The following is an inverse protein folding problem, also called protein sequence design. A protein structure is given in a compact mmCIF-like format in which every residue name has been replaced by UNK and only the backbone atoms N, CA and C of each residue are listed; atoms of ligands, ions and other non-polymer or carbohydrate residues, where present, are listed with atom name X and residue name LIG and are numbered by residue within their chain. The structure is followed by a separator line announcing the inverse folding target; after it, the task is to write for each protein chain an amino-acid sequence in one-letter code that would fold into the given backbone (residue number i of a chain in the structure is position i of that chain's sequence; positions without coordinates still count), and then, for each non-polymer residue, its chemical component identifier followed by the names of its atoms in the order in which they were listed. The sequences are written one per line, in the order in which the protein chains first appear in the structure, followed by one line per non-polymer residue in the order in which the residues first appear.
data_IF_490520751048
#
_entry.id   IF_490520751048
#
_cell.length_a   1.000
_cell.length_b   1.000
_cell.length_c   1.000
_cell.angle_alpha   90.00
_cell.angle_beta   90.00
_cell.angle_gamma   90.00
#
_symmetry.space_group_name_H-M   'P 1'
#
loop_
_entity.id
_entity.type
_entity.pdbx_description
1 polymer ?
#
# COMPACT_ATOMS: atom_id res chain seq x y z
N UNK A 1 48.41 -12.38 -27.56
CA UNK A 1 49.32 -11.07 -26.98
C UNK A 1 48.30 -10.52 -26.75
N UNK A 2 47.60 -9.74 -25.71
CA UNK A 2 46.98 -8.57 -25.54
C UNK A 2 47.29 -6.74 -25.92
N UNK A 3 47.09 -6.41 -27.24
CA UNK A 3 47.31 -5.24 -27.52
C UNK A 3 48.16 -5.22 -28.63
N UNK A 4 48.71 -6.53 -29.38
CA UNK A 4 49.63 -6.00 -30.72
C UNK A 4 48.61 -7.06 -31.53
N UNK A 5 47.52 -6.80 -31.81
CA UNK A 5 46.64 -7.08 -33.04
C UNK A 5 45.21 -6.39 -32.94
N UNK A 6 44.96 -5.43 -33.61
CA UNK A 6 44.06 -4.31 -33.72
C UNK A 6 42.62 -4.76 -33.90
N UNK A 7 42.22 -5.66 -33.17
CA UNK A 7 40.99 -6.44 -33.54
C UNK A 7 39.80 -6.10 -32.62
N UNK A 8 40.03 -5.38 -31.67
CA UNK A 8 39.02 -4.67 -30.83
C UNK A 8 39.60 -3.30 -30.12
N UNK A 9 39.16 -2.07 -30.87
CA UNK A 9 39.89 -0.59 -30.08
C UNK A 9 39.64 -0.47 -28.73
N UNK A 10 39.31 -1.48 -27.75
CA UNK A 10 39.04 -1.17 -26.17
C UNK A 10 39.07 -2.60 -25.71
N UNK A 11 40.04 -3.59 -26.15
CA UNK A 11 40.33 -4.73 -25.48
C UNK A 11 41.89 -4.73 -25.41
N UNK A 12 42.51 -4.43 -24.63
CA UNK A 12 44.01 -4.06 -24.78
C UNK A 12 44.62 -4.76 -23.18
N UNK A 13 44.08 -5.26 -22.26
CA UNK A 13 44.51 -5.63 -20.76
C UNK A 13 44.41 -6.72 -20.87
N UNK A 14 45.72 -7.62 -20.73
CA UNK A 14 45.83 -8.77 -20.07
C UNK A 14 45.25 -9.20 -18.57
N UNK A 15 43.91 -10.22 -18.69
CA UNK A 15 43.50 -10.94 -17.87
C UNK A 15 44.39 -12.23 -17.29
N UNK A 16 45.10 -11.79 -15.91
CA UNK A 16 45.80 -12.95 -15.47
C UNK A 16 45.05 -13.67 -15.25
N UNK A 17 44.19 -13.65 -14.46
CA UNK A 17 43.04 -14.67 -13.90
C UNK A 17 42.64 -15.57 -15.34
N UNK A 18 41.97 -15.11 -15.97
CA UNK A 18 40.87 -15.62 -16.57
C UNK A 18 41.54 -16.21 -18.51
N UNK A 19 43.08 -15.58 -18.10
CA UNK A 19 43.77 -15.38 -19.59
C UNK A 19 43.29 -15.74 -20.88
N UNK A 20 42.57 -13.90 -20.77
CA UNK A 20 41.78 -13.35 -21.85
C UNK A 20 42.34 -12.24 -21.71
N UNK A 21 41.89 -11.57 -23.00
CA UNK A 21 42.42 -9.84 -22.92
C UNK A 21 40.85 -8.95 -22.30
N UNK A 22 40.92 -8.43 -21.37
CA UNK A 22 39.59 -7.68 -21.01
C UNK A 22 39.99 -6.32 -21.45
N UNK A 23 38.29 -6.07 -21.00
CA UNK A 23 38.30 -3.91 -21.26
C UNK A 23 38.68 -3.68 -19.88
N UNK A 24 38.92 -1.93 -19.58
CA UNK A 24 39.21 -2.14 -18.53
C UNK A 24 37.88 -1.81 -17.72
N UNK A 25 38.01 -2.41 -16.38
CA UNK A 25 37.11 -2.43 -15.50
C UNK A 25 37.45 -1.28 -14.32
N UNK A 26 36.92 -0.04 -14.58
CA UNK A 26 36.67 1.04 -13.77
C UNK A 26 35.62 1.37 -13.48
N UNK A 27 34.96 1.32 -12.60
CA UNK A 27 33.83 1.44 -12.09
C UNK A 27 33.15 3.31 -12.24
N UNK A 28 32.41 3.30 -13.25
CA UNK A 28 31.71 4.74 -13.49
C UNK A 28 32.64 5.29 -14.66
N UNK A 29 33.71 4.42 -15.49
CA UNK A 29 34.60 5.05 -16.50
C UNK A 29 33.51 5.01 -17.88
N UNK A 30 33.68 6.16 -18.63
CA UNK A 30 33.62 6.06 -20.00
C UNK A 30 34.69 5.94 -21.11
N UNK A 31 35.75 6.18 -20.18
CA UNK A 31 36.62 6.26 -21.61
C UNK A 31 37.83 5.73 -20.50
N UNK A 32 38.66 4.40 -21.09
CA UNK A 32 40.31 4.24 -19.95
C UNK A 32 41.01 3.79 -20.95
N UNK A 33 42.04 4.10 -20.54
CA UNK A 33 43.80 4.06 -21.25
C UNK A 33 44.17 2.84 -19.77
N UNK A 34 44.90 1.97 -20.88
CA UNK A 34 46.09 0.73 -20.22
C UNK A 34 47.12 1.66 -19.67
N UNK A 35 47.61 1.19 -18.55
CA UNK A 35 49.16 1.93 -18.80
C UNK A 35 50.14 1.22 -20.11
N UNK A 36 51.56 1.92 -19.39
CA UNK A 36 52.24 1.77 -20.56
C UNK A 36 52.88 0.26 -20.54
N UNK A 37 52.95 -0.36 -22.07
CA UNK A 37 53.77 -1.65 -22.35
C UNK A 37 55.22 -2.14 -21.66
N UNK A 38 54.63 -2.69 -20.08
CA UNK A 38 55.57 -3.80 -19.70
C UNK A 38 55.80 -2.71 -17.92
N UNK A 39 54.75 -1.85 -17.66
CA UNK A 39 54.53 -1.61 -16.24
C UNK A 39 53.84 -2.77 -15.52
N UNK A 40 54.47 -3.05 -14.51
CA UNK A 40 54.05 -4.22 -13.59
C UNK A 40 53.64 -3.48 -12.34
N UNK A 41 51.99 -3.57 -11.97
CA UNK A 41 51.62 -3.24 -10.68
C UNK A 41 50.08 -3.44 -10.92
N UNK A 42 49.65 -2.68 -9.81
CA UNK A 42 48.21 -3.43 -8.87
C UNK A 42 47.12 -2.82 -10.16
N UNK A 43 47.67 -1.47 -10.48
CA UNK A 43 46.86 -0.32 -10.98
C UNK A 43 47.13 -0.54 -12.84
N UNK A 44 47.09 -1.28 -13.41
CA UNK A 44 47.15 -1.51 -15.18
C UNK A 44 46.16 -0.70 -16.14
N UNK A 45 45.39 -0.13 -15.25
CA UNK A 45 43.78 0.60 -16.07
C UNK A 45 43.53 2.14 -15.15
N UNK A 46 43.61 3.22 -16.28
CA UNK A 46 43.50 4.47 -15.53
C UNK A 46 41.74 5.15 -16.20
N UNK A 47 41.14 5.61 -15.61
CA UNK A 47 40.22 6.40 -16.11
C UNK A 47 40.38 7.44 -17.08
N UNK A 48 40.38 8.04 -17.77
CA UNK A 48 40.37 9.34 -18.75
C UNK A 48 39.07 10.06 -18.68
N UNK A 49 38.07 9.24 -19.08
CA UNK A 49 36.48 10.41 -19.43
C UNK A 49 35.63 9.26 -18.00
N UNK A 50 35.47 9.89 -17.31
CA UNK A 50 34.40 9.18 -16.51
C UNK A 50 32.72 9.58 -17.15
N UNK A 51 31.85 8.41 -16.72
CA UNK A 51 30.49 8.72 -17.16
C UNK A 51 29.70 9.81 -16.28
N UNK A 52 28.58 10.41 -17.08
CA UNK A 52 28.03 11.73 -16.47
C UNK A 52 27.17 11.04 -15.24
N UNK A 53 27.91 12.21 -13.76
CA UNK A 53 27.75 11.54 -12.75
C UNK A 53 28.74 11.45 -11.85
N UNK A 54 30.00 10.88 -12.65
CA UNK A 54 31.04 10.49 -11.74
C UNK A 54 32.28 11.73 -12.04
N UNK A 55 33.29 11.99 -11.20
CA UNK A 55 34.19 13.08 -11.01
C UNK A 55 35.94 12.07 -11.40
N UNK A 56 36.44 12.32 -11.91
CA UNK A 56 37.72 11.27 -12.01
C UNK A 56 38.48 12.19 -11.20
N UNK A 57 39.54 11.20 -10.53
CA UNK A 57 40.57 11.61 -9.33
C UNK A 57 41.99 11.57 -9.69
N UNK A 58 42.83 11.68 -9.21
CA UNK A 58 43.99 11.99 -9.78
C UNK A 58 44.90 10.75 -9.97
N UNK A 59 44.05 9.38 -9.03
CA UNK A 59 44.43 7.77 -9.31
C UNK A 59 43.80 7.74 -10.37
N UNK A 60 43.26 7.95 -11.33
CA UNK A 60 42.42 7.67 -12.71
C UNK A 60 40.88 6.59 -12.36
N UNK A 61 40.55 6.96 -11.27
CA UNK A 61 39.55 6.17 -10.47
C UNK A 61 38.11 7.50 -10.66
N UNK A 62 36.99 6.58 -11.33
CA UNK A 62 35.80 7.77 -11.26
C UNK A 62 35.05 7.43 -10.01
N UNK A 63 34.78 8.57 -8.91
CA UNK A 63 33.95 8.45 -8.06
C UNK A 63 32.68 9.56 -8.26
N UNK A 64 31.69 8.79 -7.21
CA UNK A 64 30.22 9.16 -7.54
C UNK A 64 29.85 10.55 -7.02
N UNK A 65 29.71 11.13 -7.71
CA UNK A 65 29.68 13.19 -7.59
C UNK A 65 28.36 12.77 -6.18
N UNK A 66 27.58 11.71 -6.77
CA UNK A 66 26.47 11.77 -5.94
C UNK A 66 26.32 11.17 -4.36
N UNK A 67 27.48 10.45 -4.14
CA UNK A 67 27.76 9.94 -2.94
C UNK A 67 27.35 10.77 -1.51
N UNK A 68 28.35 11.99 -1.74
CA UNK A 68 27.93 13.11 -0.79
C UNK A 68 26.32 13.35 -0.19
N UNK A 69 25.17 13.04 -1.82
CA UNK A 69 23.78 13.32 -1.36
C UNK A 69 23.46 12.55 -0.27
N UNK A 70 23.59 11.33 -1.05
CA UNK A 70 22.94 9.98 -0.36
C UNK A 70 23.42 9.82 1.33
N UNK A 71 24.78 10.07 1.38
CA UNK A 71 25.70 10.16 3.17
C UNK A 71 25.09 11.34 3.40
N UNK A 72 24.69 12.34 3.25
CA UNK A 72 24.22 13.56 3.85
C UNK A 72 22.42 13.64 4.43
N UNK A 73 22.00 12.81 3.22
CA UNK A 73 20.24 12.25 3.64
C UNK A 73 20.37 11.57 4.24
N UNK A 74 21.27 10.53 4.72
CA UNK A 74 21.22 9.57 5.88
C UNK A 74 22.12 9.84 6.78
N UNK A 75 22.53 10.89 6.89
CA UNK A 75 23.05 11.86 7.99
C UNK A 75 21.64 12.90 8.78
N UNK A 76 21.19 13.25 7.63
CA UNK A 76 19.71 14.21 8.00
C UNK A 76 18.59 13.45 9.05
N UNK A 77 18.30 12.22 8.44
CA UNK A 77 16.99 11.19 8.70
C UNK A 77 17.89 10.76 10.13
N UNK A 78 19.06 10.13 9.81
CA UNK A 78 19.28 10.14 11.62
C UNK A 78 19.55 10.87 12.38
N UNK A 79 19.62 11.97 12.20
CA UNK A 79 19.83 13.44 13.17
C UNK A 79 18.42 13.71 13.59
N UNK A 80 18.14 13.68 12.54
CA UNK A 80 16.07 13.79 12.92
C UNK A 80 15.52 12.41 13.72
N UNK A 81 16.17 11.29 13.61
CA UNK A 81 15.51 10.50 14.73
C UNK A 81 16.13 10.71 15.98
N UNK A 82 17.51 11.09 16.42
CA UNK A 82 17.94 11.21 17.62
C UNK A 82 16.79 12.63 18.41
N UNK A 83 16.92 13.69 17.38
CA UNK A 83 15.99 14.80 17.55
C UNK A 83 14.32 14.40 17.86
N UNK A 84 13.79 13.22 17.51
CA UNK A 84 12.40 12.98 18.04
C UNK A 84 12.97 12.26 19.34
N UNK A 85 13.81 11.42 19.43
CA UNK A 85 13.98 10.49 20.51
C UNK A 85 14.41 11.32 21.83
N UNK A 86 15.43 12.93 21.57
CA UNK A 86 15.51 13.69 22.33
C UNK A 86 14.14 14.62 23.04
N UNK A 87 13.40 14.99 21.59
CA UNK A 87 12.44 15.58 22.04
C UNK A 87 11.24 14.69 22.74
N UNK A 88 11.45 13.35 22.63
CA UNK A 88 9.73 12.45 23.05
C UNK A 88 10.48 11.72 24.69
N UNK A 89 12.14 11.84 24.36
CA UNK A 89 12.64 11.80 26.15
C UNK A 89 11.90 13.51 26.96
N UNK A 90 12.34 14.19 26.51
CA UNK A 90 11.92 15.72 27.19
C UNK A 90 10.53 15.84 27.59
N UNK A 91 9.75 15.55 26.87
CA UNK A 91 8.49 15.13 26.76
C UNK A 91 7.53 14.00 27.62
N UNK A 92 8.70 12.88 27.75
CA UNK A 92 8.27 11.80 29.13
C UNK A 92 8.63 12.77 30.35
N UNK A 93 9.77 13.28 30.12
CA UNK A 93 10.49 14.04 31.53
C UNK A 93 9.81 15.10 32.25
N UNK A 94 9.00 15.91 31.32
CA UNK A 94 8.41 16.82 32.12
C UNK A 94 7.32 16.29 32.83
N UNK A 95 7.38 17.20 34.18
CA UNK A 95 6.34 17.02 35.26
C UNK A 95 5.10 17.37 34.87
N UNK A 96 4.29 16.70 34.98
CA UNK A 96 2.51 16.55 35.17
C UNK A 96 2.21 18.07 35.76
N UNK A 97 1.70 18.93 34.91
CA UNK A 97 1.60 20.19 35.81
C UNK A 97 0.06 20.23 35.98
N UNK A 98 -0.58 19.16 35.23
CA UNK A 98 -1.91 19.06 35.55
C UNK A 98 -2.11 17.80 35.82
N UNK A 99 -2.39 16.90 36.58
CA UNK A 99 -2.76 15.75 36.92
C UNK A 99 -4.47 15.48 37.07
N UNK A 100 -5.19 16.51 36.92
CA UNK A 100 -6.81 16.05 37.06
C UNK A 100 -6.83 16.09 35.54
N UNK A 101 -6.29 17.05 34.90
CA UNK A 101 -6.46 17.05 33.18
C UNK A 101 -6.30 15.70 32.67
N UNK A 102 -5.17 15.17 33.20
CA UNK A 102 -4.44 13.91 32.80
C UNK A 102 -5.27 12.48 33.45
N UNK A 103 -5.86 12.38 34.30
CA UNK A 103 -6.79 11.79 34.36
C UNK A 103 -7.98 11.61 34.08
N UNK A 104 -8.47 13.03 33.65
CA UNK A 104 -9.99 13.02 33.17
C UNK A 104 -9.43 12.64 31.73
N UNK A 105 -8.52 13.00 30.93
CA UNK A 105 -8.02 12.76 29.67
C UNK A 105 -7.91 10.66 29.02
N UNK A 106 -7.68 10.23 30.59
CA UNK A 106 -7.40 8.83 30.71
C UNK A 106 -9.12 8.42 30.87
N UNK A 107 -9.23 9.24 31.49
CA UNK A 107 -11.16 8.68 31.90
C UNK A 107 -11.72 8.57 30.46
N UNK A 108 -11.47 9.55 29.43
CA UNK A 108 -12.27 9.97 28.58
C UNK A 108 -12.09 8.83 26.95
N UNK A 109 -10.07 8.68 27.56
CA UNK A 109 -9.73 7.72 26.14
C UNK A 109 -10.75 6.46 26.72
N UNK A 110 -11.04 5.63 28.00
CA UNK A 110 -11.55 4.51 28.53
C UNK A 110 -12.93 4.13 27.89
N UNK A 111 -13.51 5.67 28.08
CA UNK A 111 -14.95 6.04 27.67
C UNK A 111 -15.10 5.97 26.12
N UNK A 112 -13.82 6.06 25.54
CA UNK A 112 -13.54 5.61 23.81
C UNK A 112 -13.61 4.37 23.23
N UNK A 113 -13.22 3.46 24.34
CA UNK A 113 -12.87 1.89 23.99
C UNK A 113 -14.04 1.55 23.76
N UNK A 114 -14.27 0.39 23.12
CA UNK A 114 -14.92 -0.18 21.83
C UNK A 114 -15.26 -1.26 23.16
N UNK A 115 -16.45 -1.59 23.89
CA UNK A 115 -17.03 -2.52 25.14
C UNK A 115 -18.31 -3.59 24.14
N UNK A 116 -17.75 -4.51 24.68
CA UNK A 116 -18.84 -5.92 24.42
C UNK A 116 -20.35 -5.30 25.00
N UNK A 117 -21.35 -5.33 24.13
CA UNK A 117 -22.51 -4.90 24.22
C UNK A 117 -23.28 -6.16 25.86
N UNK A 118 -22.64 -7.04 25.59
CA UNK A 118 -23.66 -7.71 26.72
C UNK A 118 -22.65 -8.05 28.08
N UNK A 119 -21.54 -7.39 28.65
CA UNK A 119 -20.74 -7.49 29.66
C UNK A 119 -20.18 -6.09 29.63
N UNK A 120 -20.28 -4.83 29.24
CA UNK A 120 -19.56 -3.62 29.15
C UNK A 120 -18.45 -3.64 29.42
N UNK A 121 -17.80 -4.96 29.15
CA UNK A 121 -16.33 -5.26 29.33
C UNK A 121 -15.41 -4.86 28.35
N UNK A 122 -14.39 -4.04 28.37
CA UNK A 122 -13.55 -3.53 27.03
C UNK A 122 -13.15 -4.91 26.49
N UNK A 123 -12.91 -5.22 25.37
CA UNK A 123 -12.10 -5.92 24.48
C UNK A 123 -11.03 -6.23 24.74
N UNK A 124 -10.18 -7.39 24.99
CA UNK A 124 -9.01 -6.90 25.74
C UNK A 124 -7.96 -7.30 23.96
N UNK A 125 -6.64 -6.94 23.78
CA UNK A 125 -6.10 -6.57 22.98
C UNK A 125 -5.60 -8.43 22.38
N UNK A 126 -5.98 -9.46 22.93
CA UNK A 126 -5.82 -10.54 22.35
C UNK A 126 -6.73 -11.17 21.24
N UNK A 127 -7.55 -10.08 21.72
CA UNK A 127 -8.95 -10.36 21.33
C UNK A 127 -9.30 -10.79 18.97
N UNK A 128 -9.48 -11.73 18.55
CA UNK A 128 -9.48 -12.21 17.38
C UNK A 128 -10.40 -11.65 16.74
N UNK A 129 -10.07 -10.35 15.77
CA UNK A 129 -11.01 -9.78 14.69
C UNK A 129 -11.48 -10.13 13.96
N UNK A 130 -10.66 -11.24 13.22
CA UNK A 130 -11.19 -11.82 12.10
C UNK A 130 -12.25 -12.66 12.58
N UNK A 131 -13.30 -13.59 13.89
CA UNK A 131 -13.65 -14.54 14.27
C UNK A 131 -15.06 -13.24 15.26
N UNK A 132 -14.45 -12.37 15.86
CA UNK A 132 -15.22 -11.48 17.03
C UNK A 132 -15.63 -10.15 16.21
N UNK A 133 -16.62 -10.13 16.25
CA UNK A 133 -17.55 -8.31 15.53
C UNK A 133 -17.39 -7.20 17.00
N UNK A 134 -15.97 -6.67 16.90
CA UNK A 134 -16.13 -5.70 18.15
C UNK A 134 -16.20 -4.22 17.82
N UNK A 135 -16.32 -3.78 16.12
CA UNK A 135 -17.02 -2.56 15.47
C UNK A 135 -17.63 -2.61 14.61
N UNK A 136 -18.67 -3.63 14.51
CA UNK A 136 -19.39 -3.95 13.56
C UNK A 136 -18.86 -4.90 11.79
N UNK A 137 -19.71 -5.10 11.54
CA UNK A 137 -19.40 -6.66 10.32
C UNK A 137 -18.33 -5.62 9.19
N UNK A 138 -18.42 -4.55 8.97
CA UNK A 138 -17.56 -3.84 8.11
C UNK A 138 -15.67 -4.08 8.23
N UNK A 139 -15.85 -4.07 9.91
CA UNK A 139 -14.38 -4.36 10.79
C UNK A 139 -14.02 -5.48 10.63
N UNK A 140 -14.69 -6.72 10.91
CA UNK A 140 -14.45 -7.81 10.77
C UNK A 140 -14.04 -7.98 9.21
N UNK A 141 -14.99 -7.72 8.54
CA UNK A 141 -14.52 -7.99 7.21
C UNK A 141 -13.36 -7.62 6.44
N UNK A 142 -12.87 -6.25 6.90
CA UNK A 142 -11.52 -5.59 6.71
C UNK A 142 -10.22 -6.43 7.30
N UNK A 143 -10.49 -6.82 8.55
CA UNK A 143 -8.97 -7.69 9.16
C UNK A 143 -9.14 -9.22 8.25
N UNK A 144 -10.52 -9.44 7.83
CA UNK A 144 -9.96 -11.01 7.11
C UNK A 144 -9.54 -10.60 5.59
N UNK A 145 -10.24 -9.38 4.80
CA UNK A 145 -9.82 -9.04 3.50
C UNK A 145 -7.79 -8.98 3.77
N UNK A 146 -7.34 -8.53 4.34
CA UNK A 146 -5.95 -8.03 4.98
C UNK A 146 -5.57 -9.72 4.99
N UNK A 147 -5.94 -10.38 5.83
CA UNK A 147 -5.46 -12.34 5.87
C UNK A 147 -5.79 -12.79 4.90
N UNK A 148 -6.72 -12.72 3.88
CA UNK A 148 -6.90 -13.39 2.49
C UNK A 148 -5.65 -13.02 1.92
N UNK A 149 -5.41 -11.47 2.27
CA UNK A 149 -4.24 -11.22 0.59
C UNK A 149 -2.80 -11.30 1.16
N UNK A 150 -3.04 -11.89 2.79
CA UNK A 150 -1.57 -12.36 3.53
C UNK A 150 -1.20 -13.60 2.96
N UNK A 151 -2.20 -14.36 2.45
CA UNK A 151 -2.23 -15.65 2.11
C UNK A 151 -2.32 -15.69 1.21
N UNK A 152 -2.75 -15.08 0.17
CA UNK A 152 -2.47 -15.52 -1.13
C UNK A 152 -1.28 -14.74 -1.62
N UNK A 153 -0.71 -13.60 -1.17
CA UNK A 153 0.90 -13.54 -1.72
C UNK A 153 1.25 -14.16 -0.57
N UNK A 154 1.57 -14.97 0.14
CA UNK A 154 2.38 -15.90 0.69
C UNK A 154 1.86 -17.31 -0.16
N UNK A 155 0.90 -17.45 -0.26
CA UNK A 155 0.91 -18.77 -1.48
C UNK A 155 1.34 -18.57 -2.54
N UNK A 156 1.49 -17.51 -3.38
CA UNK A 156 2.08 -17.37 -4.30
C UNK A 156 3.64 -16.98 -4.53
N UNK A 157 4.43 -16.34 -3.32
CA UNK A 157 5.90 -16.42 -3.27
C UNK A 157 6.03 -17.72 -2.87
N UNK A 158 5.36 -18.76 -2.08
CA UNK A 158 5.67 -20.20 -2.09
C UNK A 158 5.61 -21.02 -3.31
N UNK A 159 4.77 -21.09 -4.13
CA UNK A 159 4.59 -21.47 -5.32
C UNK A 159 5.24 -21.30 -6.13
N UNK A 160 5.91 -19.55 -6.37
CA UNK A 160 6.95 -19.52 -7.48
C UNK A 160 8.63 -19.36 -7.14
N UNK A 161 8.66 -20.17 -5.69
CA UNK A 161 9.79 -20.26 -5.29
C UNK A 161 10.13 -21.62 -5.40
N UNK A 162 8.94 -22.36 -5.16
CA UNK A 162 8.52 -24.36 -5.35
C UNK A 162 9.29 -24.20 -6.78
N UNK A 163 8.58 -23.29 -8.21
CA UNK A 163 9.02 -23.30 -9.60
C UNK A 163 10.28 -23.42 -9.75
N UNK A 164 10.96 -22.23 -9.06
CA UNK A 164 12.31 -21.87 -9.33
C UNK A 164 12.87 -23.00 -9.13
N UNK A 165 12.81 -23.41 -7.83
CA UNK A 165 13.84 -24.76 -7.11
C UNK A 165 13.76 -25.35 -7.70
N UNK A 166 12.56 -26.38 -8.42
CA UNK A 166 12.25 -27.64 -8.54
C UNK A 166 12.25 -27.85 -10.90
N UNK A 167 12.62 -26.32 -11.18
CA UNK A 167 12.80 -26.20 -12.43
C UNK A 167 13.84 -26.00 -13.02
N UNK A 168 14.24 -24.49 -12.34
CA UNK A 168 15.50 -24.16 -12.95
C UNK A 168 15.76 -22.67 -12.20
N UNK A 169 17.02 -22.71 -11.18
CA UNK A 169 17.65 -21.50 -10.33
C UNK A 169 17.84 -20.09 -11.25
N UNK A 170 18.09 -21.04 -12.68
CA UNK A 170 18.43 -19.79 -13.55
C UNK A 170 17.15 -18.55 -13.62
N UNK A 171 16.17 -19.07 -13.38
CA UNK A 171 14.64 -17.99 -13.12
C UNK A 171 15.24 -16.95 -12.20
N UNK A 172 15.96 -16.97 -10.91
CA UNK A 172 16.95 -15.73 -10.05
C UNK A 172 17.79 -15.06 -10.62
N UNK A 173 18.29 -15.68 -11.73
CA UNK A 173 20.22 -14.98 -12.41
C UNK A 173 19.58 -14.55 -13.46
N UNK A 174 18.55 -14.82 -14.30
CA UNK A 174 18.24 -14.23 -15.75
C UNK A 174 17.95 -12.62 -15.61
N UNK A 175 18.60 -11.83 -15.88
CA UNK A 175 18.90 -10.73 -16.08
C UNK A 175 19.67 -9.63 -14.54
N UNK A 176 20.05 -10.65 -13.73
CA UNK A 176 20.93 -9.78 -12.69
C UNK A 176 22.36 -10.30 -12.71
N UNK A 177 22.62 -11.07 -13.83
CA UNK A 177 24.31 -11.18 -14.19
C UNK A 177 24.87 -9.47 -14.63
N UNK A 178 26.16 -9.05 -14.14
CA UNK A 178 26.87 -8.41 -14.62
C UNK A 178 27.50 -8.62 -15.62
N UNK A 179 27.80 -8.24 -16.25
CA UNK A 179 28.75 -7.77 -17.82
C UNK A 179 30.06 -6.95 -17.49
N UNK A 180 30.94 -7.55 -17.24
CA UNK A 180 32.28 -7.14 -17.19
C UNK A 180 33.13 -6.75 -18.64
N UNK A 181 32.60 -7.43 -19.69
CA UNK A 181 33.57 -7.01 -20.86
C UNK A 181 32.06 -7.30 -22.17
N UNK A 182 32.22 -6.44 -23.29
CA UNK A 182 30.55 -6.20 -24.04
C UNK A 182 31.19 -7.59 -24.56
N UNK A 183 32.12 -8.60 -25.44
CA UNK A 183 32.17 -10.07 -25.28
C UNK A 183 31.35 -10.84 -24.22
N UNK A 184 31.46 -10.56 -23.19
CA UNK A 184 30.82 -11.65 -21.98
C UNK A 184 28.78 -10.78 -21.91
N UNK A 185 28.95 -9.49 -22.41
CA UNK A 185 27.53 -9.15 -22.55
C UNK A 185 26.47 -10.09 -23.70
N UNK A 186 27.58 -9.58 -24.91
CA UNK A 186 26.74 -10.25 -25.78
C UNK A 186 27.06 -11.97 -25.53
N UNK A 187 27.76 -12.64 -25.25
CA UNK A 187 27.20 -13.46 -24.54
C UNK A 187 26.63 -14.30 -23.44
N UNK A 188 26.29 -12.84 -22.45
CA UNK A 188 24.95 -13.33 -21.59
C UNK A 188 23.87 -12.72 -22.16
N UNK A 189 23.98 -11.58 -23.31
CA UNK A 189 22.43 -11.50 -23.92
C UNK A 189 22.07 -12.76 -24.74
N UNK A 190 22.69 -13.33 -25.47
CA UNK A 190 22.98 -14.70 -26.19
C UNK A 190 22.46 -15.79 -25.54
N UNK A 191 23.42 -16.36 -24.32
CA UNK A 191 23.02 -17.07 -23.06
C UNK A 191 21.58 -16.45 -22.82
N UNK A 192 20.74 -15.48 -22.46
CA UNK A 192 19.90 -15.10 -21.72
C UNK A 192 18.68 -15.15 -22.67
N UNK A 193 18.69 -14.84 -23.75
CA UNK A 193 17.72 -15.06 -24.90
C UNK A 193 17.47 -16.50 -25.19
N UNK A 194 18.44 -17.40 -25.15
CA UNK A 194 18.46 -18.63 -25.63
C UNK A 194 17.58 -19.40 -24.30
N UNK A 195 17.66 -18.72 -22.88
CA UNK A 195 17.44 -19.22 -21.77
C UNK A 195 16.19 -18.89 -21.36
N UNK A 196 15.71 -17.77 -22.37
CA UNK A 196 14.21 -17.21 -22.09
C UNK A 196 13.08 -17.64 -22.83
N UNK A 197 13.87 -18.38 -24.12
CA UNK A 197 12.86 -18.86 -25.14
C UNK A 197 12.50 -20.48 -24.75
N UNK A 198 13.59 -21.01 -23.78
CA UNK A 198 13.37 -22.75 -22.85
C UNK A 198 12.57 -22.19 -21.73
N UNK A 199 12.60 -21.44 -21.19
CA UNK A 199 11.80 -21.14 -20.22
C UNK A 199 10.48 -20.33 -20.24
N UNK A 200 10.22 -20.07 -21.48
CA UNK A 200 8.94 -19.28 -21.82
C UNK A 200 7.86 -19.73 -21.04
N UNK A 201 7.40 -21.38 -21.41
CA UNK A 201 6.17 -21.98 -21.61
C UNK A 201 6.01 -22.02 -19.45
N UNK A 202 7.34 -22.14 -18.92
CA UNK A 202 7.23 -22.15 -17.07
C UNK A 202 6.83 -20.46 -16.49
N UNK A 203 7.38 -19.70 -17.41
CA UNK A 203 6.58 -18.03 -17.16
C UNK A 203 5.19 -18.01 -17.59
N UNK A 204 4.91 -19.01 -18.55
CA UNK A 204 3.18 -19.00 -19.08
C UNK A 204 2.43 -19.38 -18.23
N UNK A 205 3.23 -20.80 -17.83
CA UNK A 205 2.34 -21.67 -16.84
C UNK A 205 2.33 -20.88 -15.82
N UNK A 206 3.18 -20.42 -14.93
CA UNK A 206 3.58 -19.48 -13.78
C UNK A 206 2.20 -18.27 -13.64
N UNK A 207 2.07 -17.80 -15.04
CA UNK A 207 1.03 -16.69 -15.17
C UNK A 207 -0.47 -17.35 -15.20
N UNK A 208 -0.32 -18.61 -15.80
CA UNK A 208 -1.47 -19.21 -15.87
C UNK A 208 -2.17 -19.72 -14.72
N UNK A 209 -1.51 -20.12 -13.85
CA UNK A 209 -1.49 -20.98 -12.14
C UNK A 209 -1.76 -19.55 -11.31
N UNK A 210 -0.97 -18.73 -11.77
CA UNK A 210 -1.69 -17.22 -10.76
C UNK A 210 -2.95 -16.50 -10.76
N UNK A 211 -3.08 -16.82 -12.23
CA UNK A 211 -4.51 -16.19 -12.75
C UNK A 211 -5.49 -16.96 -12.32
N UNK A 212 -5.87 -18.02 -12.55
CA UNK A 212 -6.70 -18.94 -12.42
C UNK A 212 -6.76 -18.96 -10.43
N UNK A 213 -5.38 -19.13 -9.94
CA UNK A 213 -5.77 -18.73 -8.43
C UNK A 213 -6.51 -18.02 -8.02
N UNK A 214 -5.46 -17.14 -8.41
CA UNK A 214 -6.35 -15.52 -8.16
C UNK A 214 -7.92 -15.29 -8.01
N UNK A 215 -8.65 -15.90 -9.49
CA UNK A 215 -9.37 -15.45 -9.37
C UNK A 215 -10.82 -16.65 -9.12
N UNK A 216 -10.47 -17.93 -8.34
CA UNK A 216 -10.81 -18.76 -7.86
C UNK A 216 -10.91 -18.48 -6.64
N UNK A 217 -10.33 -18.01 -6.07
CA UNK A 217 -9.41 -16.99 -4.45
C UNK A 217 -10.65 -16.19 -4.15
N UNK A 218 -10.33 -15.13 -5.10
CA UNK A 218 -11.94 -13.83 -5.57
C UNK A 218 -13.12 -14.46 -5.08
N UNK A 219 -13.41 -15.02 -5.78
CA UNK A 219 -14.94 -16.05 -6.36
C UNK A 219 -14.97 -16.93 -4.43
N UNK A 220 -14.15 -17.23 -4.38
CA UNK A 220 -14.20 -18.23 -2.77
C UNK A 220 -14.41 -17.25 -1.68
N UNK A 221 -13.67 -16.22 -1.60
CA UNK A 221 -13.65 -15.34 -0.47
C UNK A 221 -14.58 -14.17 -0.66
N UNK A 222 -15.07 -14.02 -1.69
CA UNK A 222 -16.37 -13.45 -1.64
C UNK A 222 -17.67 -14.09 -1.58
N UNK A 223 -18.12 -15.47 -1.52
CA UNK A 223 -18.94 -16.08 -1.10
C UNK A 223 -18.83 -15.99 0.00
N UNK A 224 -17.53 -16.82 1.01
CA UNK A 224 -17.31 -16.82 2.24
C UNK A 224 -18.01 -15.15 2.79
N UNK A 225 -17.54 -13.76 2.29
CA UNK A 225 -17.51 -13.07 2.85
C UNK A 225 -19.41 -12.40 2.93
N UNK A 226 -19.73 -12.67 2.35
CA UNK A 226 -21.45 -12.93 1.73
C UNK A 226 -21.85 -13.43 2.96
N UNK A 227 -21.72 -14.81 3.12
CA UNK A 227 -22.34 -15.48 4.23
C UNK A 227 -21.98 -15.18 5.78
N UNK A 228 -20.97 -14.32 5.55
CA UNK A 228 -20.96 -13.75 6.94
C UNK A 228 -21.35 -12.51 7.38
N UNK A 229 -21.49 -11.99 6.21
CA UNK A 229 -22.37 -10.62 6.15
C UNK A 229 -23.62 -11.20 6.61
N UNK A 230 -24.04 -11.70 6.37
CA UNK A 230 -25.67 -12.16 6.08
C UNK A 230 -26.05 -12.96 7.61
N UNK A 231 -24.83 -13.76 8.04
CA UNK A 231 -24.74 -14.16 9.20
C UNK A 231 -24.89 -13.02 10.27
N UNK A 232 -23.92 -12.50 10.29
CA UNK A 232 -23.63 -11.03 11.18
C UNK A 232 -25.19 -10.14 11.03
N UNK A 233 -25.61 -10.23 10.57
CA UNK A 233 -26.68 -9.09 9.77
C UNK A 233 -28.13 -9.74 10.56
N UNK A 234 -27.97 -11.02 10.32
CA UNK A 234 -29.27 -11.92 11.15
C UNK A 234 -29.06 -12.19 12.38
N UNK A 235 -27.70 -11.98 13.14
CA UNK A 235 -27.80 -12.00 14.70
C UNK A 235 -27.83 -10.94 15.56
N UNK A 236 -27.50 -9.63 14.89
CA UNK A 236 -27.72 -8.40 15.05
C UNK A 236 -28.73 -7.48 14.12
N UNK A 237 -30.16 -7.24 15.60
CA UNK A 237 -31.39 -6.48 15.30
C UNK A 237 -31.45 -5.19 13.98
N UNK A 238 -30.66 -5.45 13.45
CA UNK A 238 -30.39 -3.79 12.43
C UNK A 238 -31.70 -3.65 12.07
N UNK A 239 -31.58 -2.28 11.66
CA UNK A 239 -33.09 -1.25 11.44
C UNK A 239 -33.40 -2.03 9.75
N UNK A 240 -32.55 -2.66 9.47
CA UNK A 240 -32.85 -3.14 8.25
C UNK A 240 -33.21 -4.90 8.96
N UNK A 241 -34.11 -4.77 9.46
CA UNK A 241 -34.53 -5.99 10.10
C UNK A 241 -36.19 -5.69 10.36
N UNK A 242 -36.09 -4.38 10.48
CA UNK A 242 -37.52 -3.67 11.15
C UNK A 242 -38.09 -2.75 9.94
N UNK A 243 -37.34 -2.16 8.74
CA UNK A 243 -38.02 -1.98 7.43
C UNK A 243 -37.99 -2.96 6.23
N UNK A 244 -38.88 -2.65 5.34
CA UNK A 244 -39.50 -3.51 4.51
C UNK A 244 -39.10 -2.14 3.32
N UNK A 245 -38.44 -2.30 2.24
CA UNK A 245 -38.24 -1.53 1.10
C UNK A 245 -39.53 -1.91 0.14
N UNK A 246 -39.88 -1.10 -0.39
CA UNK A 246 -41.21 -1.21 -1.18
C UNK A 246 -41.23 -0.51 -2.72
N UNK A 247 -40.69 -1.29 -4.08
CA UNK A 247 -40.56 -1.16 -4.88
C UNK A 247 -41.56 -0.93 -6.09
N UNK A 248 -41.84 -0.06 -6.84
CA UNK A 248 -42.97 -0.65 -7.94
C UNK A 248 -44.18 -0.04 -7.75
N UNK A 249 -44.34 1.01 -6.87
CA UNK A 249 -45.21 1.90 -6.77
C UNK A 249 -45.71 2.89 -8.14
N UNK A 250 -47.00 3.25 -8.22
CA UNK A 250 -46.87 4.29 -8.90
C UNK A 250 -46.59 5.49 -8.66
N UNK A 251 -46.02 6.44 -9.34
CA UNK A 251 -45.68 7.92 -9.17
C UNK A 251 -46.89 8.76 -8.44
N UNK A 252 -46.67 9.38 -7.05
CA UNK A 252 -47.40 9.95 -6.27
C UNK A 252 -47.16 10.98 -6.42
N UNK A 253 -47.88 12.23 -6.37
CA UNK A 253 -47.99 13.77 -6.66
C UNK A 253 -47.52 14.35 -4.81
N UNK A 254 -46.47 14.67 -4.50
CA UNK A 254 -46.51 15.19 -3.44
C UNK A 254 -47.05 16.15 -2.76
N UNK A 255 -48.07 17.14 -3.42
CA UNK A 255 -49.21 17.90 -2.89
C UNK A 255 -50.32 16.77 -1.85
N UNK A 256 -50.12 15.55 -2.02
CA UNK A 256 -50.95 15.05 -0.73
C UNK A 256 -49.83 14.35 0.18
N UNK A 257 -50.66 14.12 1.81
CA UNK A 257 -49.57 12.61 2.51
C UNK A 257 -49.84 11.19 2.19
N UNK A 258 -48.55 11.22 1.19
CA UNK A 258 -48.41 10.18 0.59
C UNK A 258 -48.08 8.97 1.53
N UNK A 259 -47.22 9.68 2.89
CA UNK A 259 -47.07 8.73 3.68
C UNK A 259 -48.18 7.44 4.51
N UNK A 260 -49.33 8.60 4.83
CA UNK A 260 -50.55 7.96 5.61
C UNK A 260 -51.42 7.03 4.03
N UNK A 261 -51.12 7.36 2.73
CA UNK A 261 -51.86 6.96 2.16
C UNK A 261 -51.41 5.31 1.87
N UNK A 262 -49.93 5.19 2.09
CA UNK A 262 -49.01 4.33 2.09
C UNK A 262 -49.03 3.17 3.25
N UNK A 263 -49.35 4.29 3.99
CA UNK A 263 -49.01 3.27 5.63
C UNK A 263 -50.68 2.67 5.23
N UNK A 264 -51.82 3.38 4.98
CA UNK A 264 -53.23 2.90 5.05
C UNK A 264 -53.03 1.48 4.27
N UNK A 265 -52.93 1.89 2.81
CA UNK A 265 -52.87 0.76 1.62
C UNK A 265 -51.75 -0.70 2.85
N UNK A 266 -50.63 -0.27 2.53
CA UNK A 266 -49.90 -1.46 3.35
C UNK A 266 -50.30 -2.40 4.60
N UNK A 267 -51.82 -1.54 5.38
CA UNK A 267 -52.04 -2.28 6.72
C UNK A 267 -53.32 -2.80 6.39
N UNK A 268 -53.98 -2.29 5.35
CA UNK A 268 -55.02 -3.08 4.20
C UNK A 268 -54.39 -4.36 3.91
N UNK A 269 -53.38 -4.48 2.99
CA UNK A 269 -53.06 -5.59 2.14
C UNK A 269 -52.14 -6.74 3.29
N UNK A 270 -51.62 -6.06 4.52
CA UNK A 270 -51.06 -7.24 4.84
C UNK A 270 -51.67 -7.35 6.45
N UNK A 271 -52.68 -6.84 6.61
CA UNK A 271 -53.46 -6.77 8.13
C UNK A 271 -52.10 -6.70 9.24
N UNK A 272 -51.06 -5.85 9.44
CA UNK A 272 -50.47 -5.41 10.37
C UNK A 272 -49.80 -3.85 10.26
N UNK A 273 -50.37 -3.43 11.11
CA UNK A 273 -49.92 -1.77 11.37
C UNK A 273 -48.70 -1.17 11.54
N UNK A 274 -47.86 -0.86 10.36
CA UNK A 274 -46.14 -0.24 10.48
C UNK A 274 -46.26 0.78 11.30
N UNK A 275 -44.84 0.80 11.84
CA UNK A 275 -44.92 2.05 12.85
C UNK A 275 -44.44 3.28 12.18
N UNK A 276 -43.94 3.46 11.18
CA UNK A 276 -43.92 4.30 9.93
C UNK A 276 -43.59 3.83 8.54
N UNK A 277 -43.76 4.70 7.81
CA UNK A 277 -43.44 4.86 6.47
C UNK A 277 -42.43 6.07 6.01
N UNK A 278 -41.54 6.01 5.16
CA UNK A 278 -40.72 6.70 4.69
C UNK A 278 -40.88 6.91 2.84
N UNK A 279 -41.37 8.13 2.55
CA UNK A 279 -41.34 8.01 0.59
C UNK A 279 -40.12 8.52 0.20
N UNK A 280 -39.50 7.59 -0.70
CA UNK A 280 -38.29 7.83 -1.17
C UNK A 280 -38.49 8.97 -2.15
N UNK A 281 -38.19 10.39 -2.57
CA UNK A 281 -38.81 11.23 -3.01
C UNK A 281 -37.97 11.36 -4.27
N UNK A 282 -38.04 11.12 -5.63
CA UNK A 282 -37.76 11.97 -6.92
C UNK A 282 -37.39 13.25 -7.49
N UNK A 283 -36.13 13.33 -6.70
CA UNK A 283 -35.70 15.14 -6.70
C UNK A 283 -34.27 14.82 -8.19
N UNK A 284 -34.43 14.01 -8.74
CA UNK A 284 -32.77 14.16 -9.24
C UNK A 284 -32.86 15.52 -10.32
N UNK A 285 -34.10 15.85 -10.87
CA UNK A 285 -34.14 17.44 -11.18
C UNK A 285 -33.96 18.29 -10.71
N UNK A 286 -34.15 18.46 -9.20
CA UNK A 286 -34.05 19.33 -8.34
C UNK A 286 -33.07 19.24 -7.16
N UNK A 287 -32.00 18.37 -7.72
CA UNK A 287 -31.10 18.02 -6.61
C UNK A 287 -30.37 19.09 -6.00
N UNK A 288 -29.40 19.92 -6.64
CA UNK A 288 -28.69 21.01 -6.50
C UNK A 288 -29.43 22.05 -5.99
N UNK A 289 -30.65 22.57 -5.93
CA UNK A 289 -31.80 23.00 -5.37
C UNK A 289 -32.09 22.90 -3.85
N UNK A 290 -32.41 21.57 -4.11
CA UNK A 290 -32.83 21.03 -2.46
C UNK A 290 -31.22 20.97 -1.37
N UNK A 291 -30.18 20.49 -2.52
CA UNK A 291 -28.65 20.70 -1.45
C UNK A 291 -28.20 21.76 -1.00
N UNK A 292 -28.99 23.04 -1.77
CA UNK A 292 -28.57 24.46 -1.40
C UNK A 292 -29.27 24.93 -0.28
N UNK A 293 -30.44 24.42 -0.30
CA UNK A 293 -31.42 24.83 0.82
C UNK A 293 -31.14 24.17 1.84
N UNK A 294 -30.77 23.18 1.97
CA UNK A 294 -30.21 21.98 3.10
C UNK A 294 -28.98 22.31 3.35
N UNK A 295 -28.13 23.05 2.81
CA UNK A 295 -27.23 23.67 3.31
C UNK A 295 -27.49 24.91 3.82
N UNK A 296 -28.13 25.54 3.41
CA UNK A 296 -28.37 26.82 4.08
C UNK A 296 -29.24 26.85 5.29
N UNK A 297 -30.41 25.87 5.55
CA UNK A 297 -30.81 25.85 7.07
C UNK A 297 -29.80 25.06 8.07
N UNK A 298 -28.97 24.20 7.56
CA UNK A 298 -27.88 23.64 8.45
C UNK A 298 -26.78 25.21 8.90
N UNK A 299 -26.67 25.98 7.83
CA UNK A 299 -25.90 26.84 8.76
C UNK A 299 -26.51 28.48 9.35
N UNK A 300 -28.07 28.07 9.39
CA UNK A 300 -28.59 28.78 10.46
C UNK A 300 -28.69 28.74 11.81
N UNK A 301 -28.52 27.44 12.32
CA UNK A 301 -28.66 27.33 13.59
C UNK A 301 -27.24 27.35 13.93
N UNK A 302 -26.10 27.11 13.32
CA UNK A 302 -24.47 27.27 13.52
C UNK A 302 -24.47 28.69 13.88
N UNK A 303 -25.01 29.49 13.00
CA UNK A 303 -24.78 31.09 13.18
C UNK A 303 -25.35 31.60 14.77
N UNK A 304 -26.57 30.83 15.04
CA UNK A 304 -27.54 31.22 16.50
C UNK A 304 -26.23 31.04 17.57
N UNK A 305 -26.01 29.94 17.63
CA UNK A 305 -25.44 28.91 18.32
C UNK A 305 -23.99 29.78 18.57
N UNK A 306 -23.35 30.46 17.46
CA UNK A 306 -22.05 30.98 17.60
C UNK A 306 -22.50 32.52 17.71
N UNK A 307 -23.23 33.06 17.57
CA UNK A 307 -23.94 34.34 18.02
C UNK A 307 -24.04 33.97 19.98
N UNK A 308 -24.56 32.74 20.41
CA UNK A 308 -24.99 32.61 21.78
C UNK A 308 -23.68 32.26 22.85
N UNK A 309 -22.49 31.84 22.14
CA UNK A 309 -21.40 31.49 22.97
C UNK A 309 -20.72 33.07 22.88
N UNK A 310 -20.58 33.60 21.62
CA UNK A 310 -20.12 35.31 21.27
C UNK A 310 -20.68 35.93 22.91
N UNK A 311 -22.11 35.94 23.13
CA UNK A 311 -22.55 36.90 24.17
C UNK A 311 -22.44 36.23 25.38
N UNK A 312 -22.26 34.93 25.45
CA UNK A 312 -21.99 34.26 26.60
C UNK A 312 -20.57 34.88 27.07
N UNK A 313 -19.15 34.94 26.41
CA UNK A 313 -18.02 35.00 26.50
C UNK A 313 -17.94 36.56 27.33
N UNK A 314 -18.69 37.45 26.21
CA UNK A 314 -18.89 38.75 26.73
C UNK A 314 -19.58 39.10 28.40
N UNK A 315 -19.95 38.01 28.87
CA UNK A 315 -20.56 38.47 30.41
C UNK A 315 -20.10 37.84 31.68
N UNK A 316 -18.54 37.14 30.91
CA UNK A 316 -17.90 36.54 32.09
C UNK A 316 -16.90 37.64 32.17
#
# INVERSE_FOLDING_TARGET
ECGLLGTVENATIPDDRLMVCRHCNVEGCLHCVPAAPGQKGEKLEHCRQCMPGYSLTEEGECEMQGLGFFVGTAVVAVVAVILVIVWYVRVASKPCVNPEGVAYGFECRDRMRLTEGSTGNVYPLSTNLLQCNVAGPGTTALFRYQFALLVWASTLLLVWFGFVLFVSSDLLILGNRAAESPQMLCAIIEWGHHRQMDLIWTKVSWLCFAYVFSFAGAIFYAVQQTKLFVRANLQEATMASFAAKLEGLPPLPGAQQVEEKVKTAVTAATGHEPVAVSVAWDYGDCKKTIETILEQEMEEPEAEERVARHNWSKLK
#
